data_IF_443074229623
#
_entry.id   IF_443074229623
#
_cell.length_a   1.000
_cell.length_b   1.000
_cell.length_c   1.000
_cell.angle_alpha   90.00
_cell.angle_beta   90.00
_cell.angle_gamma   90.00
#
_symmetry.space_group_name_H-M   'P 1'
#
loop_
_entity.id
_entity.type
_entity.pdbx_description
1 polymer ?
#
# COMPACT_ATOMS: atom_id res chain seq x y z
N UNK A 1 18.94 -10.88 -6.51
CA UNK A 1 18.18 -9.15 -6.77
C UNK A 1 17.86 -9.15 -5.17
N UNK A 2 18.65 -8.49 -4.56
CA UNK A 2 18.15 -7.81 -3.25
C UNK A 2 17.04 -7.50 -2.63
N UNK A 3 16.28 -7.68 -2.08
CA UNK A 3 15.21 -7.01 -1.42
C UNK A 3 15.69 -5.61 -0.77
N UNK A 4 15.51 -4.63 -1.81
CA UNK A 4 15.88 -2.97 -1.72
C UNK A 4 14.63 -2.36 -0.80
N UNK A 5 13.53 -3.58 -1.13
CA UNK A 5 12.12 -2.91 -0.63
C UNK A 5 11.82 -3.21 0.27
N UNK A 6 10.76 -2.53 1.06
CA UNK A 6 10.20 -3.35 2.48
C UNK A 6 8.66 -2.99 2.52
N UNK A 7 8.15 -4.59 2.12
CA UNK A 7 6.56 -4.43 2.52
C UNK A 7 5.99 -4.81 3.47
N UNK A 8 4.99 -4.16 3.97
CA UNK A 8 4.08 -4.73 4.89
C UNK A 8 2.99 -5.34 4.56
N UNK A 9 2.69 -6.41 4.75
CA UNK A 9 1.22 -7.12 4.65
C UNK A 9 0.35 -6.75 5.90
N UNK A 10 -0.69 -5.96 5.96
CA UNK A 10 -1.80 -5.20 6.81
C UNK A 10 -3.02 -5.86 6.84
N UNK A 11 -4.04 -5.91 7.66
CA UNK A 11 -5.00 -6.92 7.75
C UNK A 11 -6.18 -5.76 6.73
N UNK A 12 -6.88 -5.73 5.74
CA UNK A 12 -7.99 -4.81 5.24
C UNK A 12 -8.24 -4.04 6.57
N UNK A 13 -8.98 -4.36 7.56
CA UNK A 13 -9.39 -3.48 8.58
C UNK A 13 -8.53 -2.60 8.95
N UNK A 14 -7.55 -2.77 9.70
CA UNK A 14 -6.10 -2.08 9.84
C UNK A 14 -5.86 -1.06 8.79
N UNK A 15 -5.50 -1.87 7.27
CA UNK A 15 -5.18 -0.89 6.18
C UNK A 15 -5.71 0.12 6.11
N UNK A 16 -7.66 0.34 5.93
CA UNK A 16 -8.21 0.92 5.60
C UNK A 16 -8.27 1.71 6.54
N UNK A 17 -8.21 1.49 8.18
CA UNK A 17 -8.31 2.94 8.67
C UNK A 17 -6.91 3.83 8.82
N UNK A 18 -6.08 3.16 8.46
CA UNK A 18 -4.39 3.82 8.47
C UNK A 18 -4.66 5.00 7.65
N UNK A 19 -5.14 4.21 6.25
CA UNK A 19 -5.70 5.32 5.29
C UNK A 19 -6.81 6.28 5.55
N UNK A 20 -7.73 6.18 6.39
CA UNK A 20 -8.49 7.09 6.93
C UNK A 20 -8.38 8.02 8.03
N UNK A 21 -7.23 7.88 8.73
CA UNK A 21 -6.45 8.22 10.12
C UNK A 21 -5.41 8.89 9.88
N UNK A 22 -4.49 7.74 9.04
CA UNK A 22 -3.50 8.74 9.17
C UNK A 22 -2.93 10.44 9.11
N UNK A 23 -2.26 10.66 10.03
CA UNK A 23 -1.62 11.85 10.49
C UNK A 23 0.07 12.43 10.86
N UNK A 24 0.58 12.65 10.14
CA UNK A 24 2.35 12.73 10.39
C UNK A 24 2.37 14.80 10.68
N UNK A 25 2.54 14.66 11.80
CA UNK A 25 2.30 16.01 12.57
C UNK A 25 3.76 17.08 11.89
N UNK A 26 4.79 16.45 11.62
CA UNK A 26 5.97 16.63 11.06
C UNK A 26 5.96 16.76 9.59
N UNK A 27 5.07 16.33 8.86
CA UNK A 27 4.73 16.39 7.43
C UNK A 27 5.78 15.83 6.58
N UNK A 28 6.57 14.91 7.63
CA UNK A 28 7.89 13.93 6.82
C UNK A 28 7.06 13.05 5.77
N UNK A 29 6.17 12.27 6.50
CA UNK A 29 5.83 11.15 5.48
C UNK A 29 4.57 11.23 5.10
N UNK A 30 3.96 10.82 3.74
CA UNK A 30 2.71 10.98 3.16
C UNK A 30 2.42 9.67 2.75
N UNK A 31 1.01 9.31 2.88
CA UNK A 31 0.81 8.28 2.22
C UNK A 31 0.02 8.19 1.04
N UNK A 32 0.06 7.48 -0.16
CA UNK A 32 -0.66 7.75 -1.81
C UNK A 32 -1.18 6.66 -1.29
N UNK A 33 -2.24 6.26 -2.26
CA UNK A 33 -2.82 5.62 -2.15
C UNK A 33 -3.87 4.99 -3.90
N UNK A 34 -4.94 4.21 -4.08
CA UNK A 34 -5.52 4.48 -5.00
C UNK A 34 -6.64 5.11 -5.11
N UNK A 35 -6.70 6.05 -3.72
CA UNK A 35 -7.58 7.17 -3.73
C UNK A 35 -7.24 8.41 -4.34
N UNK A 36 -6.11 8.60 -4.25
CA UNK A 36 -5.60 9.33 -4.93
C UNK A 36 -5.33 9.55 -6.39
N UNK A 37 -5.91 10.64 -6.88
CA UNK A 37 -5.50 11.16 -8.79
C UNK A 37 -4.00 11.02 -9.48
N UNK A 38 -4.47 10.10 -10.08
CA UNK A 38 -2.96 9.57 -10.72
C UNK A 38 -2.28 7.81 -10.73
N UNK A 39 -2.65 8.13 -9.21
CA UNK A 39 -2.06 6.71 -8.75
C UNK A 39 -3.03 5.78 -8.81
N UNK A 40 -2.21 4.11 -9.64
CA UNK A 40 -2.71 3.63 -10.34
C UNK A 40 -2.74 2.07 -9.20
N UNK A 41 -1.86 1.90 -8.87
CA UNK A 41 -1.50 0.42 -8.10
C UNK A 41 -2.64 0.54 -6.62
N UNK A 42 -3.25 -0.87 -6.33
CA UNK A 42 -3.91 -1.18 -5.86
C UNK A 42 -3.50 -1.76 -4.21
N UNK A 43 -2.50 -1.05 -3.82
CA UNK A 43 -1.90 -1.09 -2.66
C UNK A 43 -1.18 0.40 -2.35
N UNK A 44 -1.16 0.45 -1.15
CA UNK A 44 -0.81 2.24 -0.71
C UNK A 44 0.92 2.18 -0.52
N UNK A 45 1.20 3.33 -0.19
CA UNK A 45 2.97 3.55 0.01
C UNK A 45 3.09 4.38 1.08
N UNK A 46 3.51 4.03 1.88
CA UNK A 46 3.77 5.47 2.77
C UNK A 46 5.54 5.79 2.15
N UNK A 47 5.98 7.16 2.28
CA UNK A 47 6.65 7.29 2.25
C UNK A 47 7.06 9.45 2.65
N UNK A 48 8.67 9.06 2.38
CA UNK A 48 9.27 10.00 3.34
C UNK A 48 9.65 11.40 2.55
N UNK A 49 9.09 12.68 2.32
CA UNK A 49 8.64 13.57 1.34
C UNK A 49 10.43 14.44 1.60
N UNK A 50 11.08 14.47 2.55
CA UNK A 50 12.30 14.82 2.56
C UNK A 50 13.56 14.14 1.56
N UNK A 51 12.88 13.11 0.78
CA UNK A 51 14.07 12.19 -0.14
C UNK A 51 13.08 12.22 -1.68
N UNK A 52 14.05 12.07 -2.25
CA UNK A 52 13.22 11.66 -3.85
C UNK A 52 14.22 10.13 -4.73
N UNK A 53 13.23 9.18 -5.03
CA UNK A 53 13.40 8.49 -5.37
C UNK A 53 13.22 8.75 -7.38
N UNK A 54 14.82 8.27 -8.07
CA UNK A 54 14.65 8.86 -9.29
C UNK A 54 14.76 7.02 -9.52
N UNK A 55 13.44 6.99 -10.67
CA UNK A 55 13.64 5.56 -11.45
C UNK A 55 13.19 6.19 -12.87
N UNK A 56 14.13 5.31 -13.77
CA UNK A 56 14.29 5.32 -15.01
C UNK A 56 13.33 4.80 -16.03
N UNK A 57 11.73 4.89 -15.19
CA UNK A 57 10.47 4.72 -16.21
C UNK A 57 9.78 5.79 -16.29
N UNK A 58 8.90 5.38 -17.92
CA UNK A 58 8.00 5.85 -18.42
C UNK A 58 7.38 6.80 -17.61
N UNK A 59 7.10 6.19 -16.26
CA UNK A 59 5.59 6.88 -15.46
C UNK A 59 6.30 7.09 -13.89
N UNK A 60 6.70 8.60 -14.07
CA UNK A 60 7.24 9.56 -12.79
C UNK A 60 6.18 9.00 -11.93
N UNK A 61 6.20 8.53 -11.15
CA UNK A 61 5.31 9.35 -9.71
C UNK A 61 6.51 10.12 -9.02
N UNK A 62 6.38 11.16 -8.44
CA UNK A 62 7.39 12.17 -7.42
C UNK A 62 7.32 11.70 -5.91
N UNK A 63 7.70 10.51 -6.00
CA UNK A 63 7.77 9.60 -4.05
C UNK A 63 9.05 9.67 -3.83
N UNK A 64 8.83 9.62 -2.63
CA UNK A 64 10.76 9.59 -2.17
C UNK A 64 10.52 7.81 -1.42
N UNK A 65 11.86 7.73 -0.74
CA UNK A 65 11.94 6.40 -0.26
C UNK A 65 10.83 6.36 0.43
N UNK A 66 10.14 4.54 -0.02
CA UNK A 66 8.89 4.53 0.68
C UNK A 66 9.01 3.00 1.26
N UNK A 67 7.53 2.88 1.49
CA UNK A 67 7.10 1.28 2.06
C UNK A 67 6.02 0.80 1.69
N UNK A 68 5.65 -0.28 1.10
CA UNK A 68 4.38 -0.94 0.54
C UNK A 68 3.71 -1.03 1.26
N UNK A 69 2.47 -0.81 1.44
CA UNK A 69 1.82 -1.43 2.42
C UNK A 69 0.48 -2.69 1.46
N UNK A 70 0.24 -3.60 1.55
CA UNK A 70 -1.15 -4.55 1.31
C UNK A 70 -1.78 -4.87 1.97
N UNK A 71 -2.85 -4.75 1.95
CA UNK A 71 -4.06 -4.74 2.53
C UNK A 71 -4.49 -7.02 2.61
N UNK A 72 -4.32 -7.42 3.66
CA UNK A 72 -4.45 -8.64 3.45
C UNK A 72 -5.86 -8.83 3.75
N UNK A 73 -6.71 -10.09 3.22
CA UNK A 73 -7.64 -10.29 3.49
C UNK A 73 -7.55 -11.18 4.10
N UNK A 74 -8.65 -11.09 5.80
CA UNK A 74 -8.52 -13.49 6.71
C UNK A 74 -9.40 -13.91 4.85
N UNK A 75 -8.76 -14.76 5.26
CA UNK A 75 -9.55 -16.32 4.19
C UNK A 75 -10.01 -16.88 5.44
N UNK A 76 -11.37 -17.59 5.17
CA UNK A 76 -11.34 -18.76 6.45
C UNK A 76 -10.66 -19.56 6.48
N UNK A 77 -10.30 -20.79 7.48
CA UNK A 77 -9.46 -21.58 7.79
C UNK A 77 -10.22 -22.77 7.11
N UNK A 78 -11.32 -22.58 7.03
CA UNK A 78 -12.36 -23.79 5.83
C UNK A 78 -12.29 -23.69 4.39
N UNK A 79 -11.74 -24.36 3.43
CA UNK A 79 -10.94 -24.70 2.22
C UNK A 79 -12.50 -24.56 1.36
N UNK A 80 -13.31 -24.76 1.80
CA UNK A 80 -14.61 -24.35 0.87
C UNK A 80 -15.18 -22.88 0.79
N UNK A 81 -15.11 -22.24 2.44
CA UNK A 81 -15.48 -20.75 2.40
C UNK A 81 -14.58 -20.00 2.17
N UNK A 82 -13.10 -20.20 2.08
CA UNK A 82 -11.80 -19.72 1.74
C UNK A 82 -12.06 -19.37 -0.22
N UNK A 83 -12.32 -20.37 -0.56
CA UNK A 83 -12.88 -20.67 -2.30
C UNK A 83 -13.98 -19.59 -2.40
N UNK A 84 -14.81 -19.53 -1.81
CA UNK A 84 -15.98 -18.56 -2.01
C UNK A 84 -15.62 -16.90 -1.70
N UNK A 85 -15.19 -16.90 -0.62
CA UNK A 85 -14.50 -15.55 -0.30
C UNK A 85 -13.19 -14.89 -1.75
N UNK A 86 -12.60 -16.16 -2.14
CA UNK A 86 -11.54 -15.65 -3.35
C UNK A 86 -12.11 -15.68 -4.26
N UNK A 87 -13.55 -16.25 -4.61
CA UNK A 87 -14.21 -15.38 -5.89
C UNK A 87 -14.68 -14.62 -5.95
N UNK A 88 -15.19 -14.08 -4.72
CA UNK A 88 -16.11 -12.36 -4.17
C UNK A 88 -14.88 -11.25 -4.74
N UNK A 89 -13.14 -11.78 -4.18
CA UNK A 89 -12.42 -10.48 -4.60
C UNK A 89 -11.74 -10.42 -6.14
N UNK A 90 -12.07 -11.24 -6.62
CA UNK A 90 -11.76 -11.46 -7.65
C UNK A 90 -13.02 -10.66 -8.86
#
# INVERSE_FOLDING_TARGET
>A
MGCDDVDLNIPRFDYEKLLDSFSDPTGRYRIISIRDKGYYLPSAKIFDTTTIMRENYDVSLDIGLFIDLFPMDNLSNDLTEAKRMFRRIK
#
